data_IF_460522251489
#
_entry.id   IF_460522251489
#
_cell.length_a   1.000
_cell.length_b   1.000
_cell.length_c   1.000
_cell.angle_alpha   90.00
_cell.angle_beta   90.00
_cell.angle_gamma   90.00
#
_symmetry.space_group_name_H-M   'P 1'
#
loop_
_entity.id
_entity.type
_entity.pdbx_description
1 polymer ?
#
# COMPACT_ATOMS: atom_id res chain seq x y z
N UNK A 1 -40.28 -53.82 50.69
CA UNK A 1 -40.24 -53.62 52.21
C UNK A 1 -39.52 -52.70 52.04
N UNK A 2 -39.70 -51.21 51.95
CA UNK A 2 -41.00 -50.43 51.49
C UNK A 2 -40.01 -48.83 51.64
N UNK A 3 -40.87 -48.16 50.43
CA UNK A 3 -41.28 -46.82 50.85
C UNK A 3 -40.29 -45.55 51.60
N UNK A 4 -40.25 -44.63 50.93
CA UNK A 4 -41.29 -43.56 50.31
C UNK A 4 -40.77 -42.00 49.79
N UNK A 5 -41.03 -41.67 48.63
CA UNK A 5 -41.57 -40.35 48.47
C UNK A 5 -40.53 -39.08 48.48
N UNK A 6 -40.12 -38.48 47.66
CA UNK A 6 -41.14 -36.73 47.23
C UNK A 6 -40.60 -36.46 46.03
N UNK A 7 -41.47 -36.87 44.87
CA UNK A 7 -42.10 -35.12 44.08
C UNK A 7 -41.48 -33.63 44.02
N UNK A 8 -41.19 -33.48 42.82
CA UNK A 8 -42.02 -33.12 41.69
C UNK A 8 -42.08 -32.47 40.33
N UNK A 9 -42.53 -33.04 39.19
CA UNK A 9 -41.82 -33.17 37.85
C UNK A 9 -43.31 -31.80 37.90
N UNK A 10 -43.69 -31.07 36.35
CA UNK A 10 -44.08 -31.35 35.47
C UNK A 10 -43.41 -30.45 34.03
N UNK A 11 -42.56 -31.52 32.75
CA UNK A 11 -43.76 -31.16 31.56
C UNK A 11 -44.14 -30.30 31.11
N UNK A 12 -43.72 -29.51 29.65
CA UNK A 12 -43.59 -30.48 28.18
C UNK A 12 -43.96 -29.88 27.43
N UNK A 13 -43.51 -29.89 26.49
CA UNK A 13 -44.18 -30.06 25.13
C UNK A 13 -45.05 -28.87 24.28
N UNK A 14 -44.94 -28.31 22.78
CA UNK A 14 -44.66 -28.76 21.49
C UNK A 14 -44.66 -27.63 20.80
N UNK A 15 -43.69 -27.81 19.69
CA UNK A 15 -44.45 -27.31 18.19
C UNK A 15 -45.52 -26.05 17.84
N UNK A 16 -45.06 -25.59 16.61
CA UNK A 16 -44.71 -25.18 15.41
C UNK A 16 -45.10 -24.37 14.74
N UNK A 17 -44.56 -24.06 13.41
CA UNK A 17 -44.44 -23.53 12.30
C UNK A 17 -43.60 -22.02 12.11
N UNK A 18 -43.49 -21.74 10.73
CA UNK A 18 -42.97 -19.53 11.00
C UNK A 18 -43.83 -19.10 9.92
N UNK A 19 -43.25 -17.55 9.71
CA UNK A 19 -43.42 -17.31 8.55
C UNK A 19 -42.74 -16.10 8.59
N UNK A 20 -42.33 -15.35 6.94
CA UNK A 20 -42.23 -14.32 6.52
C UNK A 20 -41.35 -13.18 7.50
N UNK A 21 -39.97 -12.78 6.57
CA UNK A 21 -40.20 -11.68 5.89
C UNK A 21 -39.96 -10.24 6.37
N UNK A 22 -39.12 -9.58 6.02
CA UNK A 22 -38.50 -8.02 5.44
C UNK A 22 -37.88 -7.27 6.00
N UNK A 23 -36.30 -6.67 5.74
CA UNK A 23 -35.78 -5.83 5.84
C UNK A 23 -36.32 -5.00 6.92
N UNK A 24 -35.19 -4.46 7.76
CA UNK A 24 -34.81 -3.12 8.59
C UNK A 24 -33.94 -2.06 7.57
N UNK A 25 -35.20 -1.20 7.24
CA UNK A 25 -34.38 0.00 6.52
C UNK A 25 -34.74 0.84 8.11
N UNK A 26 -33.13 1.51 8.40
CA UNK A 26 -32.86 2.66 9.67
C UNK A 26 -33.54 3.89 8.86
N UNK A 27 -34.51 4.89 9.48
CA UNK A 27 -35.41 6.13 9.15
C UNK A 27 -34.47 6.89 9.58
N UNK A 28 -33.80 8.35 8.84
CA UNK A 28 -33.65 9.13 9.12
C UNK A 28 -34.63 10.05 9.71
N UNK A 29 -34.31 10.77 11.10
CA UNK A 29 -35.35 11.99 11.81
C UNK A 29 -34.96 12.92 11.19
N UNK A 30 -36.47 13.51 11.41
CA UNK A 30 -37.01 14.74 11.09
C UNK A 30 -37.92 14.97 12.06
N UNK A 31 -38.04 16.02 13.10
CA UNK A 31 -38.85 16.19 14.00
C UNK A 31 -40.32 17.22 13.93
N UNK A 32 -41.10 17.87 14.61
CA UNK A 32 -42.50 18.24 15.19
C UNK A 32 -43.60 17.89 14.52
N UNK A 33 -44.73 17.28 15.48
CA UNK A 33 -45.95 17.72 16.39
C UNK A 33 -47.22 18.18 15.15
N UNK A 34 -48.05 17.22 15.72
CA UNK A 34 -49.42 17.50 15.54
C UNK A 34 -50.14 17.83 14.30
N UNK A 35 -51.37 17.26 13.83
CA UNK A 35 -52.47 16.64 14.63
C UNK A 35 -53.67 16.81 13.85
N UNK A 36 -55.04 15.71 14.50
CA UNK A 36 -56.06 15.21 13.62
C UNK A 36 -56.41 15.55 11.69
N UNK A 37 -57.03 14.56 11.42
CA UNK A 37 -58.01 13.59 11.55
C UNK A 37 -58.80 13.00 10.30
N UNK A 38 -59.20 11.99 10.69
CA UNK A 38 -59.98 11.19 10.17
C UNK A 38 -60.91 11.44 7.92
N UNK A 39 -61.22 10.36 7.84
CA UNK A 39 -62.09 9.64 6.84
C UNK A 39 -61.95 10.34 5.45
N UNK A 40 -63.05 9.84 4.08
CA UNK A 40 -63.49 8.34 4.06
C UNK A 40 -63.18 8.20 2.42
N UNK A 41 -63.76 6.95 2.11
CA UNK A 41 -64.12 6.78 1.00
C UNK A 41 -64.06 7.33 -0.69
N UNK A 42 -63.81 6.72 -1.52
CA UNK A 42 -64.06 5.98 -2.21
C UNK A 42 -63.85 5.32 -3.62
N UNK A 43 -64.14 4.23 -4.15
CA UNK A 43 -64.14 3.76 -5.43
C UNK A 43 -63.71 4.67 -7.05
N UNK A 44 -63.19 3.65 -7.71
CA UNK A 44 -63.73 3.91 -8.91
C UNK A 44 -62.99 4.12 -10.44
N UNK A 45 -62.57 3.56 -11.09
CA UNK A 45 -62.11 3.64 -12.33
C UNK A 45 -62.07 4.35 -13.45
N UNK A 46 -61.16 4.45 -14.07
CA UNK A 46 -61.04 4.33 -15.77
C UNK A 46 -59.54 4.83 -16.28
N UNK A 47 -59.12 3.15 -16.99
CA UNK A 47 -59.19 3.34 -18.48
C UNK A 47 -57.85 3.97 -19.26
N UNK A 48 -56.98 3.39 -19.77
CA UNK A 48 -56.21 3.71 -21.26
C UNK A 48 -55.68 4.86 -21.70
N UNK A 49 -54.46 4.15 -22.83
CA UNK A 49 -54.01 4.84 -23.43
C UNK A 49 -52.40 5.41 -23.36
N UNK A 50 -51.20 5.56 -23.57
CA UNK A 50 -51.11 4.48 -25.20
C UNK A 50 -49.36 4.40 -25.60
N UNK A 51 -49.20 3.59 -26.25
CA UNK A 51 -47.63 3.15 -26.73
C UNK A 51 -47.30 4.32 -27.77
N UNK A 52 -46.28 4.83 -27.65
CA UNK A 52 -45.27 5.29 -28.62
C UNK A 52 -43.80 5.11 -28.56
N UNK A 53 -43.86 4.47 -29.88
CA UNK A 53 -42.17 4.08 -29.53
C UNK A 53 -41.86 5.15 -30.81
N UNK A 54 -40.46 5.96 -30.59
CA UNK A 54 -39.78 6.62 -31.74
C UNK A 54 -38.06 6.81 -30.80
N UNK A 55 -37.34 5.33 -31.60
CA UNK A 55 -36.84 5.59 -33.21
C UNK A 55 -35.13 5.61 -33.03
N UNK A 56 -34.33 4.95 -32.95
CA UNK A 56 -32.81 4.89 -33.11
C UNK A 56 -32.47 6.18 -34.11
N UNK A 57 -31.41 7.12 -33.66
CA UNK A 57 -30.47 7.75 -34.81
C UNK A 57 -28.89 7.29 -34.24
N UNK A 58 -28.42 6.32 -34.85
CA UNK A 58 -27.01 6.31 -34.95
C UNK A 58 -26.16 7.60 -35.99
N UNK A 59 -25.74 8.51 -35.24
CA UNK A 59 -25.19 9.58 -36.56
C UNK A 59 -23.17 8.80 -36.41
N UNK A 60 -22.82 8.44 -37.19
CA UNK A 60 -21.42 8.43 -37.69
C UNK A 60 -20.92 9.53 -37.52
N UNK A 61 -19.87 10.05 -37.18
CA UNK A 61 -18.85 10.99 -37.39
C UNK A 61 -17.36 10.31 -37.18
N UNK A 62 -16.69 10.09 -38.42
CA UNK A 62 -15.84 9.85 -38.56
C UNK A 62 -14.75 11.29 -38.37
N UNK A 63 -14.29 11.33 -36.90
CA UNK A 63 -13.47 12.46 -36.44
C UNK A 63 -12.09 12.23 -37.03
N UNK A 64 -11.15 12.79 -37.77
CA UNK A 64 -9.80 13.27 -38.52
C UNK A 64 -9.17 13.17 -37.54
N UNK A 65 -8.16 11.56 -37.50
CA UNK A 65 -6.71 12.03 -36.71
C UNK A 65 -6.24 13.23 -37.17
N UNK A 66 -6.07 14.19 -36.35
CA UNK A 66 -5.17 15.15 -36.07
C UNK A 66 -3.89 14.42 -36.05
N UNK A 67 -2.93 14.83 -36.86
CA UNK A 67 -1.96 14.63 -36.99
C UNK A 67 -1.14 15.42 -35.88
N UNK A 68 -0.34 15.33 -35.36
CA UNK A 68 0.36 16.03 -34.18
C UNK A 68 1.86 16.58 -34.52
N UNK A 69 1.28 17.61 -35.35
CA UNK A 69 2.81 18.23 -36.20
C UNK A 69 3.62 18.80 -34.59
N UNK A 70 2.78 19.23 -33.68
CA UNK A 70 3.81 19.64 -32.48
C UNK A 70 4.95 18.80 -32.16
N UNK A 71 4.58 17.47 -32.20
CA UNK A 71 5.90 16.84 -31.92
C UNK A 71 7.19 16.29 -32.66
N UNK A 72 6.46 16.28 -33.82
CA UNK A 72 7.31 16.67 -35.05
C UNK A 72 8.05 17.56 -35.17
N UNK A 73 8.00 19.07 -34.79
CA UNK A 73 8.31 20.33 -34.42
C UNK A 73 9.32 20.12 -33.27
N UNK A 74 8.98 19.34 -31.86
CA UNK A 74 9.74 19.31 -30.82
C UNK A 74 11.04 18.26 -31.29
N UNK A 75 10.71 17.52 -31.71
CA UNK A 75 11.77 16.51 -32.40
C UNK A 75 12.75 16.69 -33.57
N UNK A 76 12.31 18.13 -34.14
CA UNK A 76 13.06 18.78 -34.60
C UNK A 76 13.84 19.61 -34.06
N UNK A 77 13.66 20.87 -33.20
CA UNK A 77 14.08 21.72 -32.10
C UNK A 77 15.62 20.66 -30.94
N UNK A 78 14.76 20.04 -30.64
CA UNK A 78 15.81 18.72 -29.83
C UNK A 78 17.19 18.41 -30.84
N UNK A 79 16.64 17.76 -32.17
CA UNK A 79 17.91 17.64 -33.15
C UNK A 79 18.94 18.89 -33.35
N UNK A 80 17.98 19.98 -33.62
CA UNK A 80 19.09 21.35 -33.88
C UNK A 80 19.86 21.49 -32.41
N UNK A 81 18.94 21.55 -31.34
CA UNK A 81 19.71 21.61 -30.08
C UNK A 81 21.09 20.54 -30.16
N UNK A 82 21.19 19.44 -30.30
CA UNK A 82 21.79 18.63 -30.24
C UNK A 82 23.01 18.53 -30.66
N UNK A 83 22.88 19.55 -32.77
CA UNK A 83 23.76 19.54 -33.45
C UNK A 83 24.91 20.84 -32.86
N UNK A 84 24.23 21.72 -32.05
CA UNK A 84 24.99 23.10 -31.10
C UNK A 84 25.74 22.23 -30.39
N UNK A 85 25.43 21.40 -29.59
CA UNK A 85 26.18 20.50 -28.37
C UNK A 85 27.23 19.52 -28.42
N UNK A 86 26.69 18.86 -29.66
CA UNK A 86 27.89 17.90 -29.99
C UNK A 86 28.46 17.86 -30.79
N UNK A 87 28.28 19.17 -31.25
CA UNK A 87 29.21 19.94 -33.29
C UNK A 87 31.13 19.13 -32.49
N UNK A 88 31.92 18.45 -33.12
CA UNK A 88 33.11 18.13 -33.12
C UNK A 88 33.94 19.62 -33.45
N UNK A 89 34.37 20.85 -32.63
CA UNK A 89 35.19 21.49 -32.71
C UNK A 89 36.70 20.94 -33.61
N UNK A 90 36.38 20.69 -35.36
CA UNK A 90 37.77 20.77 -35.65
C UNK A 90 38.43 21.94 -35.88
N UNK A 91 39.89 22.32 -35.89
CA UNK A 91 40.14 23.36 -36.32
C UNK A 91 40.23 24.76 -36.19
N UNK A 92 41.18 25.39 -35.16
CA UNK A 92 42.65 26.13 -35.79
C UNK A 92 43.38 26.20 -34.69
N UNK A 93 44.52 25.85 -35.11
CA UNK A 93 46.23 25.52 -34.10
C UNK A 93 46.35 27.34 -34.17
N UNK A 94 47.08 27.56 -32.88
CA UNK A 94 47.94 28.31 -32.54
C UNK A 94 49.23 27.91 -31.21
N UNK A 95 50.20 27.99 -31.15
CA UNK A 95 50.68 27.15 -30.09
C UNK A 95 51.30 28.39 -29.49
N UNK A 96 51.63 28.14 -27.97
CA UNK A 96 52.79 28.49 -27.56
C UNK A 96 53.08 27.65 -25.95
N UNK A 97 54.44 27.49 -26.07
CA UNK A 97 55.27 27.02 -25.22
C UNK A 97 54.51 27.37 -23.70
N UNK A 98 55.33 26.02 -22.72
CA UNK A 98 56.24 25.93 -21.53
C UNK A 98 55.11 26.42 -20.67
N UNK A 99 55.73 25.52 -19.31
CA UNK A 99 56.14 25.29 -18.13
C UNK A 99 55.79 24.21 -17.51
N UNK A 100 57.18 22.95 -17.67
CA UNK A 100 57.46 21.76 -16.45
C UNK A 100 58.54 22.70 -15.65
N UNK A 101 58.06 23.25 -14.63
CA UNK A 101 58.77 23.02 -13.20
C UNK A 101 58.58 23.15 -12.50
N UNK A 102 58.64 22.12 -11.05
CA UNK A 102 60.22 21.55 -10.57
C UNK A 102 59.84 21.01 -9.06
N UNK A 103 60.15 19.61 -8.97
CA UNK A 103 60.09 18.88 -7.92
C UNK A 103 60.30 20.21 -6.53
N UNK A 104 59.70 19.72 -5.37
CA UNK A 104 60.33 20.24 -4.06
C UNK A 104 59.94 18.55 -3.35
N UNK A 105 60.63 17.69 -2.91
CA UNK A 105 60.72 17.03 -1.60
C UNK A 105 60.96 17.82 -0.12
N UNK A 106 59.88 17.49 0.24
CA UNK A 106 59.70 17.65 1.62
C UNK A 106 59.15 16.71 2.92
N UNK A 107 59.71 15.33 2.80
CA UNK A 107 59.17 14.70 3.81
C UNK A 107 60.45 15.07 5.47
N UNK A 108 60.33 14.90 6.55
CA UNK A 108 60.77 14.84 7.38
C UNK A 108 60.60 16.49 8.57
N UNK A 109 59.29 16.33 9.35
CA UNK A 109 59.76 16.61 10.80
C UNK A 109 59.09 16.01 11.34
N UNK A 110 58.84 14.50 11.94
CA UNK A 110 58.31 14.00 13.43
C UNK A 110 58.76 14.92 14.33
N UNK A 111 58.00 15.38 15.40
CA UNK A 111 57.62 14.90 16.48
C UNK A 111 56.32 15.70 17.52
N UNK A 112 55.37 14.72 17.67
CA UNK A 112 54.79 14.79 19.15
C UNK A 112 54.35 15.98 20.15
N UNK A 113 52.97 16.42 19.90
CA UNK A 113 52.33 16.40 20.52
C UNK A 113 51.01 15.65 20.94
N UNK A 114 50.60 14.69 21.50
CA UNK A 114 49.89 14.10 22.01
C UNK A 114 48.49 15.15 22.82
N UNK A 115 47.62 15.13 21.65
CA UNK A 115 46.05 15.58 22.77
C UNK A 115 45.17 14.94 22.38
N UNK A 116 44.91 14.27 23.05
CA UNK A 116 44.03 13.17 23.35
C UNK A 116 42.44 14.04 23.69
N UNK A 117 41.93 13.86 22.26
CA UNK A 117 40.70 14.33 22.38
C UNK A 117 40.25 13.03 20.57
N UNK A 118 40.45 12.08 20.64
CA UNK A 118 40.05 10.69 19.58
C UNK A 118 38.47 11.35 19.78
N UNK A 119 37.76 11.68 19.17
CA UNK A 119 36.60 11.75 18.98
C UNK A 119 36.32 10.02 18.17
N UNK A 120 35.87 9.40 19.09
CA UNK A 120 35.39 8.37 18.34
C UNK A 120 34.10 9.06 17.69
N UNK A 121 34.07 9.68 16.77
CA UNK A 121 32.64 9.64 15.63
C UNK A 121 32.66 8.11 15.02
N UNK A 122 32.07 6.69 15.44
CA UNK A 122 31.83 5.80 15.67
C UNK A 122 30.65 6.18 14.63
N UNK A 123 30.85 6.74 13.24
CA UNK A 123 29.85 7.18 12.42
C UNK A 123 29.15 5.39 12.06
N UNK A 124 27.88 5.45 12.92
CA UNK A 124 27.09 4.11 12.21
C UNK A 124 26.49 4.29 11.11
N UNK A 125 27.08 3.71 10.30
CA UNK A 125 26.16 4.66 8.49
C UNK A 125 25.90 2.65 8.45
N UNK A 126 24.45 3.14 8.08
CA UNK A 126 23.74 2.07 7.03
C UNK A 126 24.43 2.48 5.23
N UNK A 127 25.08 1.95 4.62
CA UNK A 127 25.46 1.44 3.34
C UNK A 127 24.14 0.88 2.68
N UNK A 128 23.77 2.09 1.51
CA UNK A 128 22.81 2.30 0.22
C UNK A 128 23.41 1.23 -0.46
N UNK A 129 23.08 0.38 -1.00
CA UNK A 129 23.70 -0.15 -2.00
C UNK A 129 22.00 -1.33 -2.77
N UNK A 130 22.41 -0.76 -4.27
CA UNK A 130 21.27 -1.76 -5.00
C UNK A 130 21.97 -2.83 -6.22
N UNK A 131 21.46 -4.03 -5.97
CA UNK A 131 21.57 -5.48 -7.15
C UNK A 131 21.44 -5.08 -8.14
N UNK A 132 21.83 -5.42 -9.16
CA UNK A 132 21.53 -5.80 -10.70
C UNK A 132 20.86 -6.84 -11.06
N UNK A 133 21.42 -8.21 -10.19
CA UNK A 133 21.29 -9.26 -10.49
C UNK A 133 20.41 -10.03 -10.01
N UNK A 134 19.09 -10.84 -10.25
CA UNK A 134 18.47 -11.34 -9.89
C UNK A 134 18.87 -12.97 -9.29
N UNK A 135 18.63 -13.14 -8.09
CA UNK A 135 19.09 -14.50 -7.39
C UNK A 135 17.73 -15.37 -7.33
N UNK A 136 18.59 -16.80 -7.85
CA UNK A 136 17.20 -17.65 -7.57
C UNK A 136 16.12 -17.59 -6.26
N UNK A 137 15.40 -18.06 -6.23
CA UNK A 137 13.91 -17.86 -5.28
C UNK A 137 14.07 -18.94 -4.22
N UNK A 138 14.71 -18.63 -2.74
CA UNK A 138 14.81 -19.84 -1.95
C UNK A 138 13.22 -20.41 -1.44
N UNK A 139 13.38 -21.31 -0.91
CA UNK A 139 12.22 -21.97 -0.30
C UNK A 139 12.18 -20.74 1.24
N UNK A 140 10.96 -20.51 1.41
CA UNK A 140 10.61 -19.93 2.97
C UNK A 140 10.67 -20.67 3.94
N UNK A 141 11.65 -20.35 4.99
CA UNK A 141 11.79 -20.89 6.02
C UNK A 141 10.17 -20.93 7.28
N UNK A 142 10.04 -22.39 7.80
CA UNK A 142 8.32 -22.52 8.10
C UNK A 142 7.97 -21.34 9.27
N UNK A 143 9.21 -21.49 10.05
CA UNK A 143 8.88 -20.06 11.14
C UNK A 143 8.42 -18.60 10.12
N UNK A 144 8.85 -18.10 9.15
CA UNK A 144 8.69 -16.99 8.54
C UNK A 144 7.27 -17.36 7.94
N UNK A 145 7.34 -18.57 7.24
CA UNK A 145 5.78 -18.65 6.46
C UNK A 145 4.65 -18.48 7.85
N UNK A 146 4.63 -18.78 8.62
CA UNK A 146 3.92 -19.34 9.60
C UNK A 146 3.39 -17.50 10.27
N UNK A 147 4.32 -17.02 10.11
CA UNK A 147 4.08 -15.38 10.83
C UNK A 147 4.01 -14.48 9.55
N UNK A 148 4.25 -15.08 8.20
CA UNK A 148 3.33 -14.30 6.77
C UNK A 148 1.42 -15.10 7.13
N UNK A 149 1.21 -16.05 7.27
CA UNK A 149 -0.05 -16.82 7.16
C UNK A 149 -0.76 -15.31 8.43
N UNK A 150 0.05 -15.01 9.21
CA UNK A 150 -0.37 -14.25 10.44
C UNK A 150 -1.21 -12.52 9.97
N UNK A 151 0.24 -12.61 9.41
CA UNK A 151 0.25 -11.14 9.28
C UNK A 151 -0.40 -10.61 7.90
N UNK A 152 -0.49 -11.45 7.00
CA UNK A 152 -1.33 -11.35 5.66
C UNK A 152 -2.71 -12.02 5.70
N UNK A 153 -3.33 -12.66 6.67
CA UNK A 153 -4.19 -13.39 7.04
C UNK A 153 -4.60 -14.08 5.77
N UNK A 154 -3.88 -14.59 4.99
CA UNK A 154 -3.91 -15.85 3.91
C UNK A 154 -5.02 -16.96 4.94
N UNK A 155 -5.61 -17.70 3.57
CA UNK A 155 -6.82 -18.21 3.94
C UNK A 155 -8.07 -18.05 5.15
N UNK A 156 -7.98 -16.80 5.42
CA UNK A 156 -8.98 -15.96 6.20
C UNK A 156 -10.05 -15.34 4.78
N UNK A 157 -11.09 -15.45 5.68
CA UNK A 157 -12.43 -14.80 4.93
C UNK A 157 -11.98 -12.64 5.21
N UNK A 158 -11.29 -12.23 6.15
CA UNK A 158 -10.61 -11.42 6.82
C UNK A 158 -9.24 -10.61 5.80
N UNK A 159 -8.75 -11.47 4.79
CA UNK A 159 -7.78 -11.09 4.24
C UNK A 159 -7.75 -9.76 3.24
N UNK A 160 -8.82 -9.20 2.96
CA UNK A 160 -8.44 -7.80 2.63
C UNK A 160 -9.39 -6.75 3.48
N UNK A 161 -9.14 -6.98 4.72
CA UNK A 161 -9.48 -6.43 5.73
C UNK A 161 -8.26 -5.31 6.30
N UNK A 162 -7.70 -5.34 6.00
CA UNK A 162 -5.72 -4.97 6.27
C UNK A 162 -6.00 -3.44 5.74
N UNK A 163 -5.98 -2.74 6.96
CA UNK A 163 -6.08 -1.03 6.58
C UNK A 163 -4.94 -0.05 6.76
N UNK A 164 -4.63 0.45 6.50
CA UNK A 164 -3.28 0.34 5.72
C UNK A 164 -3.16 2.29 5.18
N UNK A 165 -4.52 2.97 5.08
CA UNK A 165 -4.57 4.36 4.18
C UNK A 165 -4.13 4.99 5.72
N UNK A 166 -4.71 4.97 6.43
CA UNK A 166 -4.19 6.03 8.06
C UNK A 166 -2.39 6.00 8.35
N UNK A 167 -1.88 4.90 7.97
CA UNK A 167 -0.46 4.73 8.24
C UNK A 167 0.17 5.17 7.17
N UNK A 168 -0.45 5.41 6.12
CA UNK A 168 0.32 5.23 4.78
C UNK A 168 0.27 6.89 4.60
N UNK A 169 -0.92 8.02 4.72
CA UNK A 169 -0.76 9.46 5.20
C UNK A 169 0.34 10.31 6.28
N UNK A 170 1.26 9.28 7.35
CA UNK A 170 1.78 9.65 8.50
C UNK A 170 3.21 9.36 7.58
N UNK A 171 3.26 8.76 5.92
CA UNK A 171 4.37 9.00 5.68
C UNK A 171 4.96 9.50 4.28
N UNK A 172 3.64 10.16 3.51
CA UNK A 172 3.69 10.84 2.50
C UNK A 172 4.35 12.15 2.85
N UNK A 173 5.22 12.53 2.51
CA UNK A 173 5.27 13.91 2.73
C UNK A 173 5.85 14.92 1.08
N UNK A 174 4.87 15.65 1.35
CA UNK A 174 5.46 16.51 -0.31
C UNK A 174 6.54 17.32 0.29
N UNK A 175 7.91 17.68 -0.64
CA UNK A 175 7.65 16.98 -2.01
C UNK A 175 8.60 15.86 -1.91
N UNK A 176 8.66 15.21 -2.95
CA UNK A 176 9.47 13.49 -2.57
C UNK A 176 8.65 12.81 -2.25
N UNK A 177 8.08 12.67 -1.42
CA UNK A 177 7.66 11.41 -0.72
C UNK A 177 6.39 11.27 -0.51
N UNK A 178 5.37 11.23 -2.28
CA UNK A 178 4.24 11.43 -2.50
C UNK A 178 4.33 10.79 -3.97
N UNK A 179 2.87 10.83 -4.13
CA UNK A 179 3.27 10.73 -5.92
C UNK A 179 3.60 11.95 -6.84
N UNK A 180 4.29 11.76 -7.99
CA UNK A 180 4.91 12.61 -8.68
C UNK A 180 3.77 12.95 -9.37
N UNK A 181 3.61 14.68 -9.46
CA UNK A 181 2.72 15.28 -10.12
C UNK A 181 3.25 14.87 -11.89
N UNK A 182 2.08 14.97 -13.02
CA UNK A 182 2.36 14.46 -14.50
C UNK A 182 2.42 15.97 -14.71
N UNK A 183 3.45 16.34 -15.18
CA UNK A 183 3.42 17.94 -15.81
C UNK A 183 2.56 18.49 -17.28
N UNK A 184 1.81 19.81 -16.80
CA UNK A 184 0.75 19.74 -17.71
C UNK A 184 1.03 20.13 -19.24
N UNK A 185 1.94 19.46 -19.33
CA UNK A 185 1.96 19.41 -21.01
C UNK A 185 1.91 17.94 -21.01
N UNK A 186 2.06 16.90 -20.64
CA UNK A 186 2.11 15.83 -20.90
C UNK A 186 0.64 14.93 -20.27
N UNK A 187 0.16 15.76 -19.51
CA UNK A 187 -1.30 15.06 -18.41
C UNK A 187 -2.30 14.19 -19.07
N UNK A 188 -2.17 15.11 -20.67
CA UNK A 188 -3.25 13.82 -21.72
C UNK A 188 -2.82 12.80 -21.85
N UNK A 189 -1.64 12.56 -21.71
CA UNK A 189 -0.60 11.12 -22.02
C UNK A 189 -0.92 9.94 -20.59
N UNK A 190 -1.36 10.77 -20.16
CA UNK A 190 -1.05 9.89 -18.23
C UNK A 190 -2.37 8.97 -17.78
N UNK A 191 -2.48 8.16 -18.79
CA UNK A 191 -3.79 7.33 -18.88
C UNK A 191 -3.99 6.20 -17.85
N UNK A 192 -3.16 6.13 -16.87
CA UNK A 192 -2.66 4.86 -15.96
C UNK A 192 -2.91 4.96 -14.58
N UNK A 193 -3.71 5.77 -14.23
CA UNK A 193 -4.11 6.37 -12.86
C UNK A 193 -3.50 4.97 -11.60
N UNK A 194 -3.32 3.87 -11.62
CA UNK A 194 -2.97 2.80 -10.95
C UNK A 194 -1.73 3.05 -10.86
N UNK A 195 -1.15 3.51 -11.31
CA UNK A 195 0.67 3.69 -11.87
C UNK A 195 0.92 4.41 -10.82
N UNK A 196 0.14 6.05 -10.81
CA UNK A 196 0.64 7.28 -9.63
C UNK A 196 0.20 6.22 -8.07
N UNK A 197 -1.21 5.64 -7.68
CA UNK A 197 -0.97 4.91 -7.00
C UNK A 197 0.23 4.44 -6.33
N UNK A 198 0.68 3.33 -7.42
CA UNK A 198 1.68 2.59 -7.29
C UNK A 198 3.09 3.45 -6.57
N UNK A 199 3.19 4.46 -7.54
CA UNK A 199 4.02 5.17 -7.12
C UNK A 199 4.32 6.03 -5.66
N UNK A 200 3.06 6.63 -5.29
CA UNK A 200 2.45 6.83 -3.61
C UNK A 200 2.93 5.89 -2.84
N UNK A 201 2.76 5.08 -3.15
CA UNK A 201 2.76 3.73 -2.34
C UNK A 201 4.40 3.31 -1.97
N UNK A 202 4.73 3.01 -3.07
CA UNK A 202 6.63 3.32 -3.07
C UNK A 202 6.82 4.51 -2.18
N UNK A 203 6.60 5.45 -2.82
CA UNK A 203 7.47 6.82 -1.94
C UNK A 203 7.38 6.88 -0.61
N UNK A 204 5.80 6.88 0.16
CA UNK A 204 5.56 6.53 1.52
C UNK A 204 6.77 5.05 2.22
N UNK A 205 6.54 3.94 1.63
CA UNK A 205 7.47 2.71 1.57
C UNK A 205 9.07 3.54 1.73
N UNK A 206 9.40 4.10 0.83
CA UNK A 206 11.32 4.73 1.22
C UNK A 206 11.23 5.84 2.31
N UNK A 207 9.99 6.55 2.63
CA UNK A 207 10.08 7.51 3.74
C UNK A 207 10.06 6.30 4.66
N UNK A 208 9.24 5.88 5.23
CA UNK A 208 9.12 4.71 6.23
C UNK A 208 10.18 3.69 6.51
N UNK A 209 11.40 3.13 5.50
CA UNK A 209 12.49 2.69 5.85
C UNK A 209 13.46 3.50 5.72
N UNK A 210 13.68 4.99 5.51
CA UNK A 210 14.24 6.15 5.88
C UNK A 210 14.24 6.20 7.24
N UNK A 211 12.95 6.77 7.75
CA UNK A 211 12.47 6.94 9.19
C UNK A 211 13.09 5.39 10.03
N UNK A 212 12.72 4.58 9.71
CA UNK A 212 13.15 3.00 10.40
C UNK A 212 14.66 2.95 10.75
N UNK A 213 15.40 3.91 9.68
CA UNK A 213 17.14 3.81 9.95
C UNK A 213 17.26 5.01 11.21
N UNK A 214 16.82 5.97 10.82
CA UNK A 214 16.95 7.24 11.53
C UNK A 214 16.55 6.95 12.79
N UNK A 215 15.17 6.11 12.94
CA UNK A 215 15.28 5.51 14.30
C UNK A 215 16.22 4.54 15.27
N UNK A 216 16.79 3.56 14.75
CA UNK A 216 17.61 2.48 14.82
C UNK A 216 18.83 3.34 14.87
N UNK A 217 19.38 4.12 14.24
CA UNK A 217 20.59 5.27 14.52
C UNK A 217 20.43 6.17 15.69
N UNK A 218 18.86 6.42 16.07
CA UNK A 218 19.13 7.13 17.41
C UNK A 218 18.82 6.61 18.50
N UNK A 219 18.28 5.36 18.33
CA UNK A 219 18.09 4.18 19.50
C UNK A 219 19.32 3.62 19.85
N UNK A 220 20.36 3.64 18.89
CA UNK A 220 21.93 3.11 19.19
C UNK A 220 22.91 3.98 20.08
N UNK A 221 22.28 5.07 19.52
CA UNK A 221 23.03 6.85 20.05
C UNK A 221 22.63 6.61 21.51
N UNK A 222 21.37 7.07 21.29
CA UNK A 222 21.10 6.72 22.97
C UNK A 222 21.38 5.80 24.03
N UNK A 223 21.42 4.50 23.65
CA UNK A 223 21.67 3.49 24.05
C UNK A 223 23.34 3.72 24.69
N UNK A 224 23.99 4.26 23.90
CA UNK A 224 25.75 4.64 23.43
C UNK A 224 26.12 5.79 25.09
N UNK A 225 25.19 6.94 24.71
CA UNK A 225 25.15 7.30 25.87
C UNK A 225 24.61 7.47 27.20
N UNK A 226 23.65 6.96 27.23
CA UNK A 226 22.89 6.50 28.42
C UNK A 226 24.13 5.45 29.11
N UNK A 227 25.19 4.11 28.36
CA UNK A 227 25.81 3.48 28.82
C UNK A 227 27.07 4.05 29.24
N UNK A 228 27.37 5.68 29.40
CA UNK A 228 28.50 5.86 29.54
C UNK A 228 28.66 6.82 31.40
N UNK A 229 27.17 6.90 31.39
CA UNK A 229 26.93 7.35 32.58
C UNK A 229 26.72 6.67 34.11
N UNK A 230 26.55 5.48 33.66
CA UNK A 230 25.95 4.32 34.05
C UNK A 230 26.92 3.03 34.33
N UNK A 231 27.45 2.37 35.53
CA UNK A 231 27.29 1.45 35.46
C UNK A 231 26.81 0.27 35.12
N UNK A 232 26.91 -0.09 33.96
CA UNK A 232 26.06 -0.93 33.19
C UNK A 232 26.07 -2.38 33.69
N UNK A 233 25.06 -3.07 34.13
CA UNK A 233 25.07 -4.86 34.04
C UNK A 233 23.94 -5.10 33.33
N UNK A 234 23.73 -6.41 33.35
CA UNK A 234 22.92 -7.15 32.68
C UNK A 234 21.09 -6.86 32.64
N UNK A 235 20.44 -6.51 33.89
CA UNK A 235 19.37 -5.95 34.20
C UNK A 235 19.42 -4.66 33.37
N UNK A 236 19.68 -3.51 33.75
CA UNK A 236 19.52 -2.29 33.63
C UNK A 236 19.83 -2.29 31.96
N UNK A 237 20.77 -2.94 31.61
CA UNK A 237 20.88 -3.21 29.90
C UNK A 237 19.77 -3.85 29.32
N UNK A 238 19.27 -4.66 29.39
CA UNK A 238 18.03 -5.46 28.86
C UNK A 238 16.59 -4.72 29.53
N UNK A 239 16.39 -3.92 30.21
CA UNK A 239 15.66 -3.17 30.72
C UNK A 239 15.44 -1.80 29.64
N UNK A 240 17.14 -1.31 28.95
CA UNK A 240 17.22 0.24 28.47
C UNK A 240 16.56 -0.46 27.07
N UNK A 241 17.07 -1.92 26.89
CA UNK A 241 16.94 -2.43 25.03
C UNK A 241 15.34 -2.29 24.85
N UNK A 242 14.59 -2.90 25.98
CA UNK A 242 13.44 -3.36 25.80
C UNK A 242 12.74 -1.79 25.67
N UNK A 243 13.65 -0.63 26.37
CA UNK A 243 12.73 0.47 26.35
C UNK A 243 13.08 1.17 24.58
N UNK A 244 14.73 1.22 24.22
CA UNK A 244 14.77 2.25 23.15
C UNK A 244 14.47 0.92 22.07
N UNK A 245 14.13 0.01 21.66
CA UNK A 245 14.09 -0.96 20.36
C UNK A 245 12.55 -1.95 20.42
N UNK A 246 12.21 -2.07 21.66
CA UNK A 246 10.74 -2.78 21.67
C UNK A 246 9.97 -1.68 21.77
N UNK A 247 9.73 -0.76 22.57
CA UNK A 247 8.84 -0.40 22.61
C UNK A 247 8.79 1.49 22.33
N UNK A 248 10.40 1.41 22.03
CA UNK A 248 10.56 3.13 20.60
C UNK A 248 10.23 3.07 19.27
N UNK A 249 10.39 3.86 19.20
CA UNK A 249 10.47 4.42 17.58
C UNK A 249 10.43 3.62 16.55
N UNK A 250 11.57 2.89 17.03
CA UNK A 250 12.32 1.74 15.54
C UNK A 250 11.04 1.01 15.70
N UNK A 251 10.55 0.21 16.80
CA UNK A 251 9.55 -1.04 16.81
C UNK A 251 8.41 -0.60 15.87
N UNK A 252 7.73 0.86 16.50
CA UNK A 252 6.69 0.86 15.94
C UNK A 252 6.68 1.80 14.28
N UNK A 253 7.70 2.16 13.66
CA UNK A 253 8.23 2.37 12.11
C UNK A 253 8.03 1.71 12.07
N UNK A 254 8.67 -0.10 12.01
CA UNK A 254 8.82 -1.04 11.67
C UNK A 254 7.18 -1.46 11.75
N UNK A 255 7.05 -1.71 12.55
CA UNK A 255 5.32 -2.19 12.65
C UNK A 255 4.41 -1.56 11.45
N UNK A 256 4.52 -0.05 11.05
CA UNK A 256 3.93 0.67 10.56
C UNK A 256 4.70 0.38 9.20
N UNK A 257 5.61 0.35 8.65
CA UNK A 257 6.12 -0.78 7.13
C UNK A 257 5.26 -2.05 7.15
N UNK A 258 5.15 -2.98 7.79
CA UNK A 258 4.53 -3.95 8.32
C UNK A 258 3.42 -3.64 7.90
N UNK A 259 2.59 -2.90 8.39
CA UNK A 259 1.36 -2.28 7.84
C UNK A 259 0.98 -2.33 6.24
N UNK A 260 1.83 -1.14 6.17
CA UNK A 260 1.84 -0.72 4.82
C UNK A 260 2.41 -1.83 3.59
N UNK A 261 3.65 -2.69 4.01
CA UNK A 261 3.69 -3.36 2.54
C UNK A 261 2.23 -4.68 2.73
N UNK A 262 1.98 -5.03 4.25
CA UNK A 262 0.40 -5.70 4.09
C UNK A 262 -0.49 -5.68 3.28
N UNK A 263 -0.79 -4.23 4.03
CA UNK A 263 -1.99 -3.77 3.34
C UNK A 263 -2.28 -3.17 1.52
N UNK A 264 -0.81 -3.35 1.10
CA UNK A 264 -1.14 -2.76 -0.31
C UNK A 264 -0.89 -4.16 -1.02
N UNK A 265 -0.02 -5.26 -0.34
CA UNK A 265 -0.21 -6.46 -0.92
C UNK A 265 -1.85 -6.89 -1.16
N UNK A 266 -2.28 -7.22 -0.17
CA UNK A 266 -3.73 -7.22 0.38
C UNK A 266 -4.54 -6.54 -0.71
N UNK A 267 -4.71 -5.53 -0.68
CA UNK A 267 -5.03 -4.06 -2.13
C UNK A 267 -4.90 -4.77 -3.63
N UNK A 268 -3.48 -5.11 -4.12
CA UNK A 268 -2.94 -6.04 -5.31
C UNK A 268 -3.47 -7.01 -5.17
N UNK A 269 -3.74 -8.21 -3.97
CA UNK A 269 -4.72 -9.00 -4.43
C UNK A 269 -6.12 -9.04 -4.81
N UNK A 270 -6.67 -8.18 -3.80
CA UNK A 270 -8.08 -7.84 -4.38
C UNK A 270 -8.32 -7.35 -6.14
N UNK A 271 -7.74 -6.32 -6.43
CA UNK A 271 -7.41 -5.56 -7.62
C UNK A 271 -7.49 -7.26 -8.90
N UNK A 272 -6.16 -7.89 -8.79
CA UNK A 272 -6.26 -9.05 -8.99
C UNK A 272 -7.57 -10.17 -9.40
N UNK A 273 -8.05 -10.58 -8.15
CA UNK A 273 -9.13 -11.07 -8.13
C UNK A 273 -10.46 -10.57 -8.61
N UNK A 274 -10.72 -9.12 -8.05
CA UNK A 274 -11.77 -8.21 -9.41
C UNK A 274 -11.54 -8.52 -10.70
N UNK A 275 -10.11 -8.02 -11.07
CA UNK A 275 -10.32 -8.46 -12.49
C UNK A 275 -10.32 -9.49 -12.94
N UNK A 276 -10.57 -10.59 -12.68
CA UNK A 276 -11.17 -11.88 -12.93
C UNK A 276 -12.04 -12.09 -12.60
N UNK A 277 -12.73 -11.97 -11.51
CA UNK A 277 -14.33 -12.44 -11.49
C UNK A 277 -15.24 -11.07 -12.37
N UNK A 278 -14.44 -9.54 -12.78
CA UNK A 278 -15.58 -9.18 -13.60
C UNK A 278 -15.62 -9.64 -15.02
N UNK A 279 -14.61 -10.97 -15.08
CA UNK A 279 -15.58 -11.66 -16.12
C UNK A 279 -16.14 -12.94 -16.51
N UNK A 280 -16.68 -13.22 -14.78
CA UNK A 280 -18.16 -13.98 -14.65
C UNK A 280 -19.12 -13.59 -14.89
N UNK A 281 -20.04 -13.54 -15.87
CA UNK A 281 -21.53 -13.43 -16.28
C UNK A 281 -22.20 -13.37 -15.04
N UNK A 282 -22.33 -14.89 -14.41
CA UNK A 282 -23.48 -15.06 -13.56
C UNK A 282 -23.02 -14.53 -12.21
N UNK A 283 -23.77 -13.57 -11.27
CA UNK A 283 -23.72 -13.23 -10.47
C UNK A 283 -23.14 -13.99 -9.45
N UNK A 284 -24.03 -15.52 -9.26
CA UNK A 284 -23.96 -16.14 -8.14
C UNK A 284 -22.25 -16.86 -8.41
N UNK A 285 -21.96 -17.08 -9.44
CA UNK A 285 -20.67 -17.61 -9.35
C UNK A 285 -19.67 -16.46 -9.13
N UNK A 286 -20.13 -15.12 -9.60
CA UNK A 286 -18.95 -14.16 -8.83
C UNK A 286 -19.31 -13.93 -6.93
N UNK A 287 -20.13 -14.04 -6.53
CA UNK A 287 -20.52 -14.05 -5.55
C UNK A 287 -19.82 -15.38 -4.60
N UNK A 288 -19.69 -16.47 -5.07
CA UNK A 288 -19.29 -17.62 -4.79
C UNK A 288 -17.42 -17.74 -4.65
N UNK A 289 -17.16 -17.35 -6.02
CA UNK A 289 -15.18 -17.00 -6.25
C UNK A 289 -15.01 -15.84 -5.39
N UNK A 290 -15.65 -14.64 -4.62
CA UNK A 290 -15.78 -14.13 -3.99
C UNK A 290 -15.15 -14.32 -2.53
N UNK A 291 -15.96 -15.04 -2.27
CA UNK A 291 -16.16 -16.03 -0.80
C UNK A 291 -14.83 -17.24 -0.78
N UNK A 292 -13.76 -17.61 -1.62
CA UNK A 292 -13.00 -18.26 -1.71
C UNK A 292 -11.83 -16.97 -1.25
N UNK A 293 -10.87 -17.76 0.25
CA UNK A 293 -10.12 -16.72 0.23
C UNK A 293 -8.42 -16.88 -0.66
N UNK A 294 -7.42 -16.18 -0.62
CA UNK A 294 -6.54 -16.17 -1.09
C UNK A 294 -5.68 -17.50 -0.69
N UNK A 295 -4.77 -18.17 -0.69
CA UNK A 295 -3.77 -19.13 -0.25
C UNK A 295 -2.57 -18.25 -0.09
N UNK A 296 -1.55 -19.44 0.52
CA UNK A 296 0.07 -19.05 0.66
C UNK A 296 0.31 -19.41 -1.42
N UNK A 297 -0.13 -20.21 -2.06
CA UNK A 297 0.55 -20.34 -3.74
C UNK A 297 -0.96 -19.48 -4.50
N UNK A 298 -2.20 -19.82 -4.24
CA UNK A 298 -2.89 -18.96 -5.37
C UNK A 298 -4.09 -17.77 -4.86
N UNK A 299 -4.43 -17.21 -5.79
CA UNK A 299 -4.87 -16.04 -6.16
C UNK A 299 -6.48 -16.46 -5.22
N UNK A 300 -7.38 -17.64 -5.66
CA UNK A 300 -8.30 -18.35 -4.51
C UNK A 300 -7.59 -20.05 -4.17
N UNK A 301 -8.00 -20.38 -3.26
CA UNK A 301 -7.84 -21.55 -2.54
C UNK A 301 -7.98 -22.61 -3.41
N UNK A 302 -7.15 -23.03 -3.64
CA UNK A 302 -7.14 -24.80 -4.78
C UNK A 302 -8.25 -25.54 -4.24
N UNK A 303 -8.52 -25.87 -3.29
CA UNK A 303 -9.67 -26.75 -2.40
C UNK A 303 -10.97 -26.44 -2.51
N UNK A 304 -11.05 -25.17 -2.00
CA UNK A 304 -12.29 -24.39 -2.00
C UNK A 304 -12.74 -24.33 -3.69
N UNK A 305 -11.34 -24.13 -4.81
CA UNK A 305 -12.27 -23.46 -5.89
C UNK A 305 -12.40 -24.84 -6.58
N UNK A 306 -12.02 -25.96 -6.34
CA UNK A 306 -11.99 -27.17 -6.93
C UNK A 306 -13.54 -27.79 -6.37
N UNK A 307 -14.10 -27.79 -5.23
CA UNK A 307 -15.26 -27.85 -4.70
C UNK A 307 -16.18 -27.52 -5.60
N UNK A 308 -16.02 -25.83 -5.76
CA UNK A 308 -16.91 -24.79 -6.82
C UNK A 308 -16.97 -25.59 -7.98
N UNK A 309 -16.25 -25.93 -8.88
CA UNK A 309 -16.36 -26.77 -10.20
C UNK A 309 -16.71 -28.02 -10.37
N UNK A 310 -17.17 -28.73 -9.08
CA UNK A 310 -17.29 -29.59 -9.24
C UNK A 310 -19.12 -30.42 -8.54
N UNK A 311 -19.93 -29.05 -8.68
CA UNK A 311 -21.41 -28.49 -8.81
C UNK A 311 -21.94 -27.97 -9.88
#
# INVERSE_FOLDING_TARGET
MDNNENNSIPESLLAVAGSSGTARKRSHSTSSSSSSSSSSSSSSSDQNRGKRRHHRRNHHKKSKRSKNNNFDKLFKEIQELRKHVFAPTNDTLVGDNVSLCSGVSGELFEENTIDENTYFENEFTFNIETKLKEPSVPPTPEKFLKLLLNVQRLGSTSWSDIRYAETQKLYNHSPGFTELQTNEEVTSYDTLRYQSNIDKSYAALTFCVLKQKESLQNAIRSLLAWAKDIHVNPENLSSKVEELFLNGDFHKTSSDLLQLVCGHRAEIIEMRRESITSKAKDPLVKAALNKIPPSTIYLFDSDLFKSFNAT
#
